data_IF_112056229882
#
_entry.id   IF_112056229882
#
_cell.length_a   1.000
_cell.length_b   1.000
_cell.length_c   1.000
_cell.angle_alpha   90.00
_cell.angle_beta   90.00
_cell.angle_gamma   90.00
#
_symmetry.space_group_name_H-M   'P 1'
#
loop_
_entity.id
_entity.type
_entity.pdbx_description
1 polymer ?
#
# COMPACT_ATOMS: atom_id res chain seq x y z
N UNK A 1 7.10 9.92 -30.96
CA UNK A 1 7.28 8.77 -30.04
C UNK A 1 5.95 8.29 -29.07
N UNK A 2 4.66 7.62 -29.51
CA UNK A 2 3.93 7.47 -28.43
C UNK A 2 4.54 6.62 -27.91
N UNK A 3 4.11 6.80 -26.20
CA UNK A 3 4.65 5.51 -25.12
C UNK A 3 3.83 4.55 -25.16
N UNK A 4 3.89 3.59 -26.19
CA UNK A 4 3.11 2.35 -25.77
C UNK A 4 2.86 1.75 -24.54
N UNK A 5 1.92 2.03 -23.95
CA UNK A 5 1.32 1.69 -22.28
C UNK A 5 0.45 0.43 -23.05
N UNK A 6 0.79 -0.64 -22.81
CA UNK A 6 0.07 -1.99 -22.88
C UNK A 6 -1.23 -1.88 -21.70
N UNK A 7 -2.53 -2.45 -22.27
CA UNK A 7 -3.48 -1.81 -20.95
C UNK A 7 -2.78 -3.02 -20.34
N UNK A 8 -2.01 -3.72 -19.43
CA UNK A 8 -1.85 -3.97 -18.67
C UNK A 8 -2.69 -4.80 -17.42
N UNK A 9 -3.60 -6.11 -17.59
CA UNK A 9 -4.12 -6.60 -17.09
C UNK A 9 -3.42 -6.90 -15.52
N UNK A 10 -3.90 -5.89 -14.68
CA UNK A 10 -3.14 -4.99 -13.73
C UNK A 10 -3.25 -5.21 -12.28
N UNK A 11 -3.16 -6.96 -12.11
CA UNK A 11 -2.85 -7.83 -10.68
C UNK A 11 -1.57 -6.81 -10.14
N UNK A 12 -1.88 -6.52 -8.53
CA UNK A 12 -0.90 -6.36 -7.73
C UNK A 12 -0.61 -7.50 -8.09
N UNK A 13 1.52 -7.41 -8.65
CA UNK A 13 2.09 -8.27 -8.56
C UNK A 13 3.16 -7.92 -6.79
N UNK A 14 3.56 -9.43 -6.77
CA UNK A 14 4.25 -9.41 -5.48
C UNK A 14 6.06 -8.67 -5.80
N UNK A 15 6.43 -8.62 -7.26
CA UNK A 15 7.24 -7.34 -7.29
C UNK A 15 6.54 -6.03 -6.73
N UNK A 16 5.48 -5.38 -7.45
CA UNK A 16 4.78 -3.76 -7.40
C UNK A 16 4.35 -3.75 -5.87
N UNK A 17 4.01 -5.37 -5.07
CA UNK A 17 3.74 -4.92 -3.43
C UNK A 17 4.79 -4.64 -3.23
N UNK A 18 6.10 -5.67 -3.10
CA UNK A 18 7.31 -5.24 -2.44
C UNK A 18 7.98 -4.02 -2.84
N UNK A 19 7.70 -3.11 -3.97
CA UNK A 19 8.12 -1.81 -4.49
C UNK A 19 7.68 -0.66 -4.09
N UNK A 20 6.46 -0.94 -3.72
CA UNK A 20 5.22 0.04 -3.08
C UNK A 20 5.38 0.21 -1.32
N UNK A 21 5.73 -1.27 -0.34
CA UNK A 21 6.12 -1.67 0.51
C UNK A 21 7.50 -0.43 0.38
N UNK A 22 8.60 -1.04 0.29
CA UNK A 22 9.71 -0.07 0.58
C UNK A 22 9.41 1.44 -0.02
N UNK A 23 8.45 1.78 -0.92
CA UNK A 23 8.46 2.93 -1.05
C UNK A 23 7.83 3.77 0.29
N UNK A 24 6.18 2.80 0.66
CA UNK A 24 5.21 4.23 1.14
C UNK A 24 5.55 3.58 3.20
N UNK A 25 5.86 2.46 2.96
CA UNK A 25 6.44 1.77 4.70
C UNK A 25 6.92 3.67 5.60
N UNK A 26 7.78 3.94 5.14
CA UNK A 26 8.29 4.76 6.12
C UNK A 26 7.43 5.92 6.34
N UNK A 27 6.52 6.90 5.11
CA UNK A 27 6.16 7.73 5.30
C UNK A 27 4.52 7.29 5.94
N UNK A 28 3.91 6.24 5.59
CA UNK A 28 2.63 5.47 6.36
C UNK A 28 2.91 5.26 8.20
N UNK A 29 4.73 4.42 8.16
CA UNK A 29 4.91 4.87 9.94
C UNK A 29 4.86 6.05 10.40
N UNK A 30 5.43 6.92 9.81
CA UNK A 30 5.47 8.51 10.10
C UNK A 30 4.16 9.04 10.43
N UNK A 31 3.00 8.68 9.29
CA UNK A 31 1.87 8.98 9.76
C UNK A 31 0.98 8.66 10.91
N UNK A 32 0.96 6.84 10.96
CA UNK A 32 0.17 6.14 11.90
C UNK A 32 1.03 6.77 13.52
N UNK A 33 2.19 7.26 13.47
CA UNK A 33 2.62 7.67 14.72
C UNK A 33 2.45 8.91 15.02
N UNK A 34 2.47 9.95 14.16
CA UNK A 34 1.13 10.92 14.19
C UNK A 34 -0.15 10.60 14.94
N UNK A 35 -0.59 9.74 15.32
CA UNK A 35 -1.92 9.51 15.63
C UNK A 35 -1.69 8.36 17.08
N UNK A 36 -0.87 7.81 17.14
CA UNK A 36 -0.72 6.38 18.64
C UNK A 36 0.29 6.79 18.91
N UNK A 37 1.48 7.45 18.91
CA UNK A 37 2.20 8.12 19.33
C UNK A 37 3.67 6.97 20.10
N UNK A 38 3.57 5.91 19.77
CA UNK A 38 4.35 4.96 20.00
C UNK A 38 4.81 4.44 18.83
N UNK A 39 5.98 3.54 18.68
CA UNK A 39 6.51 3.63 17.68
C UNK A 39 6.53 1.74 17.32
N UNK A 40 5.80 1.20 18.52
CA UNK A 40 5.97 -0.47 17.98
C UNK A 40 4.59 -0.34 17.17
N UNK A 41 3.38 0.31 18.04
CA UNK A 41 2.45 0.08 17.52
C UNK A 41 2.21 0.94 16.09
N UNK A 42 2.83 2.04 15.80
CA UNK A 42 2.48 2.78 15.03
C UNK A 42 3.18 1.90 13.09
N UNK A 43 4.45 1.20 13.76
CA UNK A 43 4.50 -0.08 13.10
C UNK A 43 3.62 -1.21 12.53
N UNK A 44 3.51 -1.86 14.03
CA UNK A 44 2.24 -2.66 13.62
C UNK A 44 0.57 -2.59 13.12
N UNK A 45 0.19 -0.96 13.05
CA UNK A 45 -0.92 -1.03 12.51
C UNK A 45 -0.42 -0.81 10.78
N UNK A 46 0.59 -0.03 10.14
CA UNK A 46 1.28 -0.22 8.84
C UNK A 46 1.18 -1.58 8.26
N UNK A 47 1.82 -2.34 9.18
CA UNK A 47 2.37 -4.25 8.59
C UNK A 47 0.58 -4.56 8.69
N UNK A 48 -0.01 -4.24 9.44
CA UNK A 48 -1.44 -5.27 9.25
C UNK A 48 -2.08 -4.26 7.95
N UNK A 49 -2.06 -3.03 7.92
CA UNK A 49 -2.81 -2.27 6.50
C UNK A 49 -1.84 -2.58 5.28
N UNK A 50 -0.81 -2.84 5.53
CA UNK A 50 -0.04 -3.72 3.58
C UNK A 50 -0.43 -5.22 3.64
N UNK A 51 -0.49 -6.09 4.98
CA UNK A 51 -1.18 -7.36 4.82
C UNK A 51 -3.10 -7.55 4.67
N UNK A 52 -3.24 -6.51 4.93
CA UNK A 52 -4.79 -6.95 4.12
C UNK A 52 -5.13 -6.12 2.93
N UNK A 53 -4.28 -5.14 2.07
CA UNK A 53 -3.93 -4.84 1.18
C UNK A 53 -3.80 -6.03 0.26
N UNK A 54 -2.35 -6.70 0.66
CA UNK A 54 -2.18 -8.20 -0.14
C UNK A 54 -3.13 -9.17 0.03
N UNK A 55 -3.77 -9.33 0.85
CA UNK A 55 -4.97 -10.39 1.25
C UNK A 55 -6.23 -10.48 -0.38
N UNK A 56 -6.32 -8.90 -0.19
CA UNK A 56 -7.33 -8.07 -0.69
C UNK A 56 -6.65 -7.89 -2.13
N UNK A 57 -5.90 -8.20 -2.36
CA UNK A 57 -5.08 -7.39 -4.04
C UNK A 57 -6.13 -7.87 -5.21
N UNK A 58 -6.55 -9.29 -5.19
CA UNK A 58 -7.62 -9.42 -6.35
C UNK A 58 -8.91 -8.08 -6.73
N UNK A 59 -9.41 -7.56 -5.51
CA UNK A 59 -10.07 -6.71 -5.62
C UNK A 59 -9.60 -5.64 -6.21
N UNK A 60 -8.50 -5.05 -5.84
CA UNK A 60 -7.60 -3.77 -6.78
C UNK A 60 -7.02 -3.87 -8.09
N UNK A 61 -7.45 -5.10 -8.92
CA UNK A 61 -6.98 -5.71 -10.42
C UNK A 61 -7.29 -4.34 -11.37
N UNK A 62 -8.36 -3.65 -10.70
CA UNK A 62 -9.20 -2.77 -11.54
C UNK A 62 -8.07 -1.18 -10.85
N UNK A 63 -8.17 -1.42 -9.49
CA UNK A 63 -7.64 -0.32 -9.04
C UNK A 63 -5.94 0.98 -9.45
N UNK A 64 -6.07 1.95 -10.15
CA UNK A 64 -4.85 2.73 -10.29
C UNK A 64 -4.07 3.06 -9.04
N UNK A 65 -4.27 3.11 -7.89
CA UNK A 65 -3.64 3.40 -6.64
C UNK A 65 -4.24 3.22 -5.65
N UNK A 66 -3.44 1.75 -4.93
CA UNK A 66 -3.90 1.25 -3.42
C UNK A 66 -3.26 1.92 -2.66
N UNK A 67 -2.71 3.31 -2.37
CA UNK A 67 -2.79 4.29 -1.67
C UNK A 67 -3.80 4.81 -0.58
N UNK A 68 -5.30 4.97 -1.37
CA UNK A 68 -5.96 5.71 -0.18
C UNK A 68 -6.87 4.49 0.14
N UNK A 69 -6.53 3.08 0.09
CA UNK A 69 -7.16 2.16 0.94
C UNK A 69 -6.10 1.92 1.75
N UNK A 70 -4.43 1.95 2.01
CA UNK A 70 -3.67 1.79 2.92
C UNK A 70 -4.41 2.90 4.31
N UNK A 71 -4.33 4.31 3.66
CA UNK A 71 -4.83 5.65 4.36
C UNK A 71 -6.29 5.34 5.36
N UNK A 72 -6.93 4.54 4.64
CA UNK A 72 -8.44 4.17 5.27
C UNK A 72 -8.09 3.46 6.79
N UNK A 73 -7.17 2.27 6.21
CA UNK A 73 -7.05 1.02 7.32
C UNK A 73 -6.33 1.65 8.65
N UNK A 74 -5.03 2.95 7.93
CA UNK A 74 -4.60 3.46 8.90
C UNK A 74 -4.93 4.86 9.80
N UNK A 75 -6.26 5.07 9.04
CA UNK A 75 -7.40 6.27 10.20
C UNK A 75 -8.05 5.47 11.40
#
# INVERSE_FOLDING_TARGET
>A
MKKYQPSLDRRLTEEDFKNLFLKEFANLKNYAHSIVKENETSSDIVQEAFLALWENREKFENERNPKPYLITIIR
#
